data_IF_372977753150
#
_entry.id   IF_372977753150
#
_cell.length_a   1.000
_cell.length_b   1.000
_cell.length_c   1.000
_cell.angle_alpha   90.00
_cell.angle_beta   90.00
_cell.angle_gamma   90.00
#
_symmetry.space_group_name_H-M   'P 1'
#
loop_
_entity.id
_entity.type
_entity.pdbx_description
1 polymer ?
#
# COMPACT_ATOMS: atom_id res chain seq x y z
N UNK A 1 -1.44 -19.42 -13.38
CA UNK A 1 -1.82 -19.17 -14.69
C UNK A 1 -3.03 -19.68 -15.49
N UNK A 2 -2.99 -21.04 -15.67
CA UNK A 2 -4.05 -22.02 -16.26
C UNK A 2 -4.78 -22.31 -15.81
N UNK A 3 -5.28 -22.40 -14.12
CA UNK A 3 -6.17 -22.29 -13.81
C UNK A 3 -7.08 -21.15 -13.83
N UNK A 4 -6.40 -19.82 -14.38
CA UNK A 4 -7.72 -18.83 -14.26
C UNK A 4 -8.63 -19.57 -15.68
N UNK A 5 -7.81 -19.57 -16.87
CA UNK A 5 -8.17 -20.11 -17.80
C UNK A 5 -9.23 -21.11 -17.60
N UNK A 6 -8.60 -22.29 -17.25
CA UNK A 6 -9.81 -23.55 -17.11
C UNK A 6 -11.31 -23.10 -16.36
N UNK A 7 -11.00 -22.02 -15.09
CA UNK A 7 -12.03 -21.65 -14.23
C UNK A 7 -12.83 -20.97 -15.28
N UNK A 8 -12.75 -20.58 -16.36
CA UNK A 8 -13.18 -19.29 -17.77
C UNK A 8 -14.12 -20.29 -18.37
N UNK A 9 -13.13 -21.39 -19.08
CA UNK A 9 -14.07 -22.13 -19.79
C UNK A 9 -14.62 -23.34 -18.92
N UNK A 10 -14.59 -23.58 -17.56
CA UNK A 10 -16.06 -23.92 -16.94
C UNK A 10 -17.30 -23.25 -16.66
N UNK A 11 -16.73 -22.08 -16.73
CA UNK A 11 -18.17 -21.18 -16.52
C UNK A 11 -18.63 -20.50 -18.00
N UNK A 12 -17.84 -21.04 -18.62
CA UNK A 12 -18.72 -20.97 -20.12
C UNK A 12 -18.84 -21.74 -20.67
N UNK A 13 -18.99 -23.00 -20.29
CA UNK A 13 -19.24 -24.51 -20.14
C UNK A 13 -18.41 -24.78 -21.70
N UNK A 14 -17.27 -24.45 -21.69
CA UNK A 14 -16.52 -24.86 -23.22
C UNK A 14 -15.55 -25.92 -22.72
N UNK A 15 -15.21 -26.98 -23.70
CA UNK A 15 -14.45 -27.53 -23.43
C UNK A 15 -13.04 -27.53 -24.20
N UNK A 16 -11.78 -27.79 -24.23
CA UNK A 16 -11.09 -27.30 -25.40
C UNK A 16 -11.08 -27.72 -26.50
N UNK A 17 -12.07 -28.49 -27.29
CA UNK A 17 -12.04 -28.66 -28.36
C UNK A 17 -13.30 -27.55 -29.23
N UNK A 18 -14.02 -27.19 -28.65
CA UNK A 18 -14.72 -25.92 -28.28
C UNK A 18 -14.29 -24.79 -28.44
N UNK A 19 -13.48 -24.35 -27.03
CA UNK A 19 -12.82 -23.21 -27.28
C UNK A 19 -12.10 -23.14 -28.72
N UNK A 20 -11.11 -23.87 -29.17
CA UNK A 20 -10.37 -24.09 -29.56
C UNK A 20 -11.13 -23.64 -31.56
N UNK A 21 -12.31 -24.29 -31.31
CA UNK A 21 -13.21 -24.02 -32.79
C UNK A 21 -13.65 -22.62 -32.74
N UNK A 22 -14.29 -22.23 -31.22
CA UNK A 22 -14.67 -20.58 -31.20
C UNK A 22 -13.18 -19.58 -31.83
N UNK A 23 -12.15 -19.60 -31.91
CA UNK A 23 -11.33 -19.05 -31.72
C UNK A 23 -10.22 -19.05 -33.07
N UNK A 24 -11.07 -20.56 -33.56
CA UNK A 24 -10.15 -20.93 -34.91
C UNK A 24 -8.35 -21.14 -34.43
N UNK A 25 -8.36 -21.72 -33.73
CA UNK A 25 -7.01 -22.48 -33.38
C UNK A 25 -7.09 -24.02 -33.05
N UNK A 26 -5.92 -24.97 -33.25
CA UNK A 26 -5.90 -26.23 -32.98
C UNK A 26 -6.43 -26.70 -31.55
N UNK A 27 -7.01 -27.92 -30.92
CA UNK A 27 -7.20 -27.68 -29.67
C UNK A 27 -5.76 -27.99 -28.64
N UNK A 28 -4.61 -28.62 -29.43
CA UNK A 28 -3.29 -29.06 -28.72
C UNK A 28 -2.84 -27.37 -28.57
N UNK A 29 -3.13 -26.37 -29.16
CA UNK A 29 -2.66 -24.99 -28.24
C UNK A 29 -3.32 -24.53 -27.54
N UNK A 30 -4.90 -24.86 -27.53
CA UNK A 30 -5.20 -24.45 -26.09
C UNK A 30 -4.86 -24.98 -24.76
N UNK A 31 -4.49 -26.84 -24.89
CA UNK A 31 -4.16 -27.76 -24.22
C UNK A 31 -2.81 -27.02 -24.02
N UNK A 32 -1.85 -26.21 -24.88
CA UNK A 32 -0.51 -25.87 -24.50
C UNK A 32 -1.01 -24.73 -23.52
N UNK A 33 -1.83 -23.76 -23.38
CA UNK A 33 -2.25 -22.95 -22.89
C UNK A 33 -2.58 -22.62 -21.25
N UNK A 34 -3.28 -24.32 -21.84
CA UNK A 34 -3.86 -24.99 -20.19
C UNK A 34 -2.63 -25.21 -18.93
N UNK A 35 -1.74 -25.78 -20.07
CA UNK A 35 -0.20 -25.95 -19.53
C UNK A 35 0.36 -24.74 -19.21
N UNK A 36 0.14 -23.33 -19.00
CA UNK A 36 1.05 -22.26 -19.04
C UNK A 36 1.59 -21.22 -20.32
N UNK A 37 1.35 -21.96 -21.28
CA UNK A 37 1.72 -20.89 -22.56
C UNK A 37 0.99 -19.80 -22.75
N UNK A 38 1.59 -18.37 -22.81
CA UNK A 38 0.11 -17.32 -23.11
C UNK A 38 0.25 -16.90 -24.46
N UNK A 39 -1.01 -17.16 -25.32
CA UNK A 39 -1.03 -16.97 -26.36
C UNK A 39 -0.73 -15.74 -26.42
N UNK A 40 -0.73 -15.23 -28.45
CA UNK A 40 -0.59 -13.85 -28.46
C UNK A 40 -1.39 -12.70 -28.34
N UNK A 41 -1.45 -11.36 -28.74
CA UNK A 41 -2.56 -10.41 -28.11
C UNK A 41 -3.37 -10.37 -28.73
N UNK A 42 -3.79 -10.89 -30.33
CA UNK A 42 -4.74 -10.75 -31.25
C UNK A 42 -5.40 -12.47 -30.61
N UNK A 43 -4.94 -13.65 -30.22
CA UNK A 43 -5.54 -14.90 -29.69
C UNK A 43 -6.31 -14.53 -28.29
N UNK A 44 -5.39 -13.85 -27.68
CA UNK A 44 -5.94 -13.40 -26.50
C UNK A 44 -7.17 -12.47 -26.18
N UNK A 45 -6.97 -11.70 -27.00
CA UNK A 45 -8.83 -11.04 -27.21
C UNK A 45 -9.79 -11.96 -27.96
N UNK A 46 -9.39 -12.95 -28.68
CA UNK A 46 -10.60 -13.80 -29.30
C UNK A 46 -10.93 -14.79 -27.85
N UNK A 47 -9.66 -15.14 -27.44
CA UNK A 47 -10.23 -16.51 -26.21
C UNK A 47 -10.92 -15.21 -25.31
N UNK A 48 -10.91 -14.36 -24.86
CA UNK A 48 -11.00 -13.32 -23.79
C UNK A 48 -13.38 -12.99 -24.72
N UNK A 49 -12.99 -13.08 -25.36
CA UNK A 49 -14.13 -12.83 -26.08
C UNK A 49 -15.34 -13.95 -26.00
N UNK A 50 -14.37 -15.01 -26.59
CA UNK A 50 -15.54 -16.20 -26.31
C UNK A 50 -15.82 -16.74 -25.12
N UNK A 51 -14.88 -16.55 -24.14
CA UNK A 51 -15.31 -16.48 -22.59
C UNK A 51 -15.96 -16.17 -21.76
N UNK A 52 -16.08 -14.30 -22.46
CA UNK A 52 -17.02 -13.21 -21.91
C UNK A 52 -16.44 -12.61 -20.59
N UNK A 53 -14.79 -13.24 -20.62
CA UNK A 53 -14.41 -12.51 -19.96
C UNK A 53 -13.32 -11.35 -20.21
N UNK A 54 -12.14 -10.69 -19.49
CA UNK A 54 -10.91 -9.48 -20.12
C UNK A 54 -9.22 -10.22 -19.90
N UNK A 55 -9.16 -9.58 -21.20
CA UNK A 55 -7.35 -10.50 -21.23
C UNK A 55 -6.54 -10.21 -19.59
N UNK A 56 -7.63 -9.07 -19.58
CA UNK A 56 -6.51 -8.92 -17.96
C UNK A 56 -7.06 -9.98 -16.79
N UNK A 57 -8.11 -10.29 -16.66
CA UNK A 57 -8.95 -11.78 -15.89
C UNK A 57 -7.99 -12.90 -16.21
N UNK A 58 -7.82 -13.31 -17.23
CA UNK A 58 -7.58 -14.44 -18.23
C UNK A 58 -5.77 -14.64 -17.76
N UNK A 59 -5.58 -13.34 -18.50
CA UNK A 59 -3.52 -12.78 -18.16
C UNK A 59 -3.35 -11.88 -17.77
N UNK A 60 -3.14 -11.79 -16.52
CA UNK A 60 -2.62 -10.18 -16.02
C UNK A 60 -1.58 -9.71 -16.30
N UNK A 61 -0.26 -11.12 -15.99
CA UNK A 61 0.65 -10.66 -16.62
C UNK A 61 0.86 -9.88 -17.92
N UNK A 62 0.26 -9.52 -18.96
CA UNK A 62 0.54 -9.19 -19.97
C UNK A 62 -0.06 -7.45 -20.26
N UNK A 63 -1.09 -6.98 -18.83
CA UNK A 63 -1.07 -5.73 -19.30
C UNK A 63 -0.08 -5.09 -19.56
N UNK A 64 0.01 -3.89 -19.91
CA UNK A 64 1.22 -3.08 -20.85
C UNK A 64 1.39 -2.09 -19.67
N UNK A 65 0.47 -1.63 -19.03
CA UNK A 65 0.05 -0.82 -17.81
C UNK A 65 0.89 -1.61 -16.83
N UNK A 66 1.35 -2.79 -16.82
CA UNK A 66 2.04 -3.35 -15.04
C UNK A 66 3.08 -4.05 -15.88
N UNK A 67 3.78 -3.62 -16.77
CA UNK A 67 4.91 -4.25 -17.36
C UNK A 67 5.93 -3.13 -16.37
N UNK A 68 7.20 -3.98 -16.25
CA UNK A 68 8.30 -3.76 -15.81
C UNK A 68 8.31 -1.97 -17.04
N UNK A 69 8.86 -0.79 -16.19
CA UNK A 69 9.44 0.25 -17.34
C UNK A 69 8.03 1.16 -17.53
N UNK A 70 6.96 0.18 -17.70
CA UNK A 70 5.52 0.71 -17.57
C UNK A 70 5.31 2.13 -16.83
N UNK A 71 4.73 3.43 -17.77
CA UNK A 71 4.40 4.13 -16.79
C UNK A 71 3.29 4.27 -15.65
N UNK A 72 3.32 4.58 -14.56
CA UNK A 72 2.89 4.43 -13.50
C UNK A 72 1.95 5.63 -13.14
N UNK A 73 1.47 6.42 -14.31
CA UNK A 73 0.84 7.90 -13.99
C UNK A 73 -0.73 7.25 -13.20
N UNK A 74 -1.42 6.16 -14.27
CA UNK A 74 -2.41 5.61 -13.14
C UNK A 74 -2.69 5.54 -11.90
N UNK A 75 -1.89 5.16 -11.08
CA UNK A 75 -1.65 4.70 -9.83
C UNK A 75 -1.65 6.59 -8.75
N UNK A 76 -1.30 7.45 -9.32
CA UNK A 76 -1.53 8.77 -8.90
C UNK A 76 -2.91 8.84 -9.14
N UNK A 77 -3.37 9.14 -7.93
CA UNK A 77 -4.92 9.53 -7.44
C UNK A 77 -4.76 10.88 -7.92
N UNK A 78 -3.73 11.66 -6.93
CA UNK A 78 -3.55 13.17 -6.62
C UNK A 78 -2.52 13.21 -6.19
N UNK A 79 -2.09 14.53 -6.45
CA UNK A 79 -0.52 15.23 -6.09
C UNK A 79 -1.07 16.72 -5.56
N UNK A 80 -0.23 16.79 -4.18
CA UNK A 80 -0.71 17.86 -3.59
C UNK A 80 0.63 18.38 -3.54
N UNK A 81 0.84 19.68 -3.14
CA UNK A 81 2.34 20.73 -2.96
C UNK A 81 2.43 20.53 -1.76
N UNK A 82 1.85 20.50 -0.81
CA UNK A 82 1.77 20.23 0.89
C UNK A 82 1.00 19.20 1.18
N UNK A 83 1.58 18.47 2.10
CA UNK A 83 0.30 17.31 2.73
C UNK A 83 -0.59 18.10 3.58
N UNK A 84 -0.73 19.41 3.84
CA UNK A 84 -1.69 20.13 4.16
C UNK A 84 -2.92 20.26 3.81
N UNK A 85 -2.60 20.07 2.62
CA UNK A 85 -3.44 20.41 1.45
C UNK A 85 -3.94 19.12 1.31
N UNK A 86 -4.20 17.74 2.05
CA UNK A 86 -4.98 17.20 1.44
C UNK A 86 -6.32 17.42 2.22
N UNK A 87 -7.42 17.12 1.66
CA UNK A 87 -9.12 17.57 2.54
C UNK A 87 -8.80 16.64 3.45
N UNK A 88 -9.30 16.84 5.35
CA UNK A 88 -9.47 15.81 5.91
C UNK A 88 -10.48 14.58 5.48
N UNK A 89 -11.16 14.70 4.96
CA UNK A 89 -12.07 13.90 4.62
C UNK A 89 -11.61 12.85 3.77
N UNK A 90 -10.21 12.89 2.73
CA UNK A 90 -9.18 12.15 2.20
C UNK A 90 -8.76 11.28 3.20
N UNK A 91 -8.23 11.69 4.04
CA UNK A 91 -7.71 10.82 5.71
C UNK A 91 -8.70 10.29 6.19
N UNK A 92 -9.69 10.97 6.44
CA UNK A 92 -11.01 10.14 7.63
C UNK A 92 -11.28 9.05 6.36
N UNK A 93 -11.48 9.37 5.10
CA UNK A 93 -11.89 8.27 4.43
C UNK A 93 -11.15 6.52 4.21
N UNK A 94 -9.81 6.83 4.30
CA UNK A 94 -8.80 5.51 3.86
C UNK A 94 -8.61 5.59 5.26
N UNK A 95 -8.82 6.11 6.59
CA UNK A 95 -8.42 5.14 7.67
C UNK A 95 -9.97 4.52 7.97
N UNK A 96 -10.89 4.89 7.92
CA UNK A 96 -12.00 4.23 7.96
C UNK A 96 -12.54 3.35 6.85
N UNK A 97 -11.84 3.28 5.40
CA UNK A 97 -12.21 2.68 4.63
C UNK A 97 -11.07 1.19 4.55
N UNK A 98 -10.30 1.22 5.14
CA UNK A 98 -9.34 0.52 5.80
C UNK A 98 -9.99 -0.96 6.65
N UNK A 99 -9.48 -2.38 5.97
CA UNK A 99 -10.02 -3.49 6.44
C UNK A 99 -9.32 -4.67 6.80
N UNK A 100 -8.12 -4.83 6.08
CA UNK A 100 -6.85 -5.57 5.84
C UNK A 100 -6.01 -5.30 6.57
N UNK A 101 -5.49 -3.75 5.99
CA UNK A 101 -4.30 -3.45 6.54
C UNK A 101 -4.05 -2.14 6.54
N UNK A 102 -3.10 -1.06 8.31
CA UNK A 102 -2.82 -0.07 8.09
C UNK A 102 -1.14 -0.10 8.54
N UNK A 103 -0.25 0.31 7.55
CA UNK A 103 1.18 0.60 8.00
C UNK A 103 1.15 2.15 7.89
N UNK A 104 1.80 2.53 8.82
CA UNK A 104 2.08 4.34 9.08
C UNK A 104 3.35 4.01 9.66
N UNK A 105 4.47 4.83 8.89
CA UNK A 105 5.63 5.27 8.70
C UNK A 105 6.17 6.67 8.67
N UNK A 106 6.68 7.64 9.74
CA UNK A 106 7.11 8.58 9.55
C UNK A 106 7.92 9.30 11.28
N UNK A 107 8.16 10.17 11.00
CA UNK A 107 8.67 10.64 12.33
C UNK A 107 7.57 10.67 13.56
N UNK A 108 6.70 11.22 13.23
CA UNK A 108 6.00 11.42 14.75
C UNK A 108 4.02 11.03 14.24
N UNK A 109 4.27 11.90 13.18
CA UNK A 109 2.17 11.65 11.98
C UNK A 109 1.68 12.02 13.45
N UNK A 110 1.37 12.96 14.34
CA UNK A 110 0.04 12.78 15.05
C UNK A 110 -1.36 13.56 14.60
N UNK A 111 -1.26 14.18 13.69
CA UNK A 111 -2.54 14.47 12.89
C UNK A 111 -3.50 12.98 12.24
N UNK A 112 -2.62 11.96 12.23
CA UNK A 112 -3.58 11.01 11.95
C UNK A 112 -4.16 10.29 13.42
N UNK A 113 -3.19 10.38 14.11
CA UNK A 113 -3.75 9.73 15.87
C UNK A 113 -5.29 10.38 16.23
N UNK A 114 -4.95 12.01 16.23
CA UNK A 114 -6.21 12.70 16.58
C UNK A 114 -7.04 13.27 15.48
N UNK A 115 -7.01 12.25 13.59
CA UNK A 115 -8.04 12.66 13.22
C UNK A 115 -9.58 12.58 13.38
N UNK A 116 -9.58 11.87 13.91
CA UNK A 116 -10.99 11.84 14.64
C UNK A 116 -11.20 11.00 16.26
N UNK A 117 -12.46 11.93 16.47
CA UNK A 117 -12.26 11.72 18.14
C UNK A 117 -12.20 10.07 18.33
N UNK A 118 -12.29 9.44 18.10
CA UNK A 118 -12.44 7.58 18.04
C UNK A 118 -11.29 7.37 17.17
N UNK A 119 -10.12 7.57 16.95
CA UNK A 119 -9.23 7.16 16.28
C UNK A 119 -8.46 5.62 16.58
N UNK A 120 -8.55 5.92 17.93
CA UNK A 120 -7.68 4.96 18.68
C UNK A 120 -8.78 3.38 18.54
N UNK A 121 -10.16 3.70 19.38
CA UNK A 121 -10.82 2.82 19.23
C UNK A 121 -11.02 2.18 17.78
N UNK A 122 -11.03 2.94 17.11
CA UNK A 122 -11.41 2.45 15.09
C UNK A 122 -10.14 1.48 14.48
N UNK A 123 -9.26 2.01 15.23
CA UNK A 123 -7.96 0.96 14.63
C UNK A 123 -8.38 -0.66 15.58
N UNK A 124 -8.40 -0.25 17.08
CA UNK A 124 -8.66 -1.52 17.57
C UNK A 124 -9.84 -2.53 17.10
N UNK A 125 -10.85 -1.98 16.96
CA UNK A 125 -11.94 -2.52 16.11
C UNK A 125 -11.29 -3.26 14.49
N UNK A 126 -10.75 -2.81 14.16
CA UNK A 126 -9.84 -2.95 12.73
C UNK A 126 -9.19 -4.24 12.86
N UNK A 127 -8.26 -3.93 13.79
CA UNK A 127 -7.22 -4.77 14.62
C UNK A 127 -7.79 -6.44 14.53
N UNK A 128 -8.86 -6.14 15.49
CA UNK A 128 -9.93 -7.20 15.91
C UNK A 128 -10.73 -8.10 15.18
N UNK A 129 -11.54 -7.43 13.96
CA UNK A 129 -11.49 -8.10 13.00
C UNK A 129 -10.76 -8.67 11.78
N UNK A 130 -9.44 -8.83 12.43
CA UNK A 130 -8.61 -9.47 11.40
C UNK A 130 -7.50 -8.67 10.61
N UNK A 131 -7.74 -6.90 10.75
CA UNK A 131 -6.64 -6.15 10.02
C UNK A 131 -5.53 -5.93 10.52
N UNK A 132 -4.17 -6.10 9.95
CA UNK A 132 -2.81 -6.01 10.66
C UNK A 132 -2.77 -4.40 10.56
N UNK A 133 -1.86 -4.03 11.64
CA UNK A 133 -2.09 -2.64 11.86
C UNK A 133 -0.50 -2.43 12.34
N UNK A 134 0.51 -1.52 12.02
CA UNK A 134 1.87 -1.38 11.62
C UNK A 134 2.03 0.15 12.16
N UNK A 135 2.52 0.73 13.21
CA UNK A 135 2.87 1.97 13.67
C UNK A 135 3.98 1.95 13.73
N UNK A 136 5.18 2.67 12.51
CA UNK A 136 6.44 3.03 12.96
C UNK A 136 6.98 4.57 13.11
N UNK A 137 6.95 4.58 14.03
CA UNK A 137 7.88 5.88 14.51
C UNK A 137 9.04 6.15 14.72
N UNK A 138 9.99 7.42 14.44
CA UNK A 138 11.50 7.67 14.61
C UNK A 138 11.53 7.27 15.96
N UNK A 139 12.28 6.85 16.62
CA UNK A 139 13.38 6.42 17.57
C UNK A 139 13.49 8.14 18.30
N UNK A 140 12.86 8.52 19.46
CA UNK A 140 13.17 9.94 19.65
C UNK A 140 14.13 10.22 19.79
N UNK A 141 15.14 9.47 20.77
CA UNK A 141 17.03 9.50 20.89
C UNK A 141 17.39 9.06 20.15
N UNK A 142 17.04 8.61 18.82
CA UNK A 142 18.26 8.55 17.98
C UNK A 142 18.97 9.83 16.81
N UNK A 143 19.91 9.91 16.63
CA UNK A 143 20.69 11.30 15.86
C UNK A 143 19.81 11.39 14.67
N UNK A 144 19.34 10.57 13.79
CA UNK A 144 18.42 11.54 13.01
C UNK A 144 17.37 11.85 13.46
N UNK A 145 16.68 11.48 14.33
CA UNK A 145 15.84 13.11 14.32
C UNK A 145 16.21 13.99 15.09
N UNK A 146 17.23 14.22 15.89
CA UNK A 146 18.26 15.53 15.94
C UNK A 146 18.71 16.37 14.41
N UNK A 147 18.88 15.37 13.84
CA UNK A 147 19.46 16.14 12.08
C UNK A 147 17.90 16.87 11.80
N UNK A 148 16.78 16.04 11.52
CA UNK A 148 15.76 16.34 11.31
C UNK A 148 15.20 17.63 11.98
N UNK A 149 15.21 18.00 13.29
CA UNK A 149 14.99 18.94 14.01
C UNK A 149 15.51 19.86 13.62
N UNK A 150 16.76 19.78 13.26
CA UNK A 150 17.81 21.07 12.92
C UNK A 150 17.59 21.39 11.77
N UNK A 151 16.96 20.14 10.96
CA UNK A 151 17.12 20.89 9.42
C UNK A 151 15.46 21.41 9.38
N UNK A 152 14.67 21.38 9.74
CA UNK A 152 13.10 21.64 10.10
C UNK A 152 13.48 23.19 10.63
N UNK A 153 14.62 23.35 11.55
CA UNK A 153 14.37 24.36 12.35
C UNK A 153 13.21 24.42 13.21
N UNK A 154 13.31 23.71 14.55
CA UNK A 154 11.89 23.61 15.12
C UNK A 154 12.42 23.54 16.78
N UNK A 155 13.58 23.53 17.17
CA UNK A 155 14.27 24.07 18.30
C UNK A 155 14.75 22.80 18.96
N UNK A 156 14.54 21.76 19.22
CA UNK A 156 14.87 20.35 19.40
C UNK A 156 13.44 19.83 19.55
N UNK A 157 12.19 20.27 19.54
CA UNK A 157 11.01 20.12 19.90
C UNK A 157 10.71 18.68 19.43
N UNK A 158 11.10 18.15 17.96
CA UNK A 158 10.64 16.71 17.50
C UNK A 158 10.84 15.93 18.62
N UNK A 159 11.34 15.36 19.12
CA UNK A 159 11.48 14.07 19.64
C UNK A 159 10.75 14.60 21.19
N UNK A 160 10.32 15.43 21.55
CA UNK A 160 8.66 15.38 22.40
C UNK A 160 7.84 15.52 21.26
N UNK A 161 7.78 15.63 20.10
CA UNK A 161 6.38 15.39 19.85
C UNK A 161 6.21 14.14 19.02
N UNK A 162 7.22 13.34 18.83
CA UNK A 162 7.40 11.88 18.95
C UNK A 162 6.73 10.95 19.93
N UNK A 163 7.37 11.46 20.90
CA UNK A 163 6.56 10.91 22.47
C UNK A 163 5.44 11.01 22.96
N UNK A 164 5.24 12.32 22.32
CA UNK A 164 3.72 12.66 22.54
C UNK A 164 2.45 11.70 21.48
N UNK A 165 3.39 11.55 20.39
CA UNK A 165 2.63 10.49 19.88
C UNK A 165 2.11 9.56 20.21
N UNK A 166 3.26 8.37 20.34
CA UNK A 166 3.49 7.59 21.59
C UNK A 166 2.56 7.39 22.13
N UNK A 167 2.51 8.66 23.12
CA UNK A 167 0.99 8.54 23.81
C UNK A 167 -0.66 8.22 23.59
N UNK A 168 -0.37 8.88 22.65
CA UNK A 168 -1.62 8.63 21.69
C UNK A 168 -2.13 7.10 21.54
N UNK A 169 -1.01 6.51 21.17
CA UNK A 169 -0.99 4.99 21.19
C UNK A 169 -1.17 3.91 22.55
N UNK A 170 -1.05 4.41 23.62
CA UNK A 170 -1.59 3.80 24.82
C UNK A 170 -2.77 2.71 24.71
N UNK A 171 -3.52 3.12 24.12
CA UNK A 171 -4.66 2.37 23.99
C UNK A 171 -4.53 0.79 23.25
N UNK A 172 -3.89 1.10 22.30
CA UNK A 172 -3.64 0.03 21.02
C UNK A 172 -1.81 -0.97 21.84
N UNK A 173 -1.98 -0.89 22.74
CA UNK A 173 -0.87 -1.87 23.87
C UNK A 173 -1.77 -3.22 23.88
N UNK A 174 -0.93 -4.22 23.49
CA UNK A 174 -1.67 -5.36 23.69
C UNK A 174 -2.90 -5.95 22.97
N UNK A 175 -3.31 -4.75 21.65
CA UNK A 175 -4.72 -5.43 21.01
C UNK A 175 -4.01 -6.05 19.93
N UNK A 176 -4.16 -7.25 19.65
CA UNK A 176 -3.98 -8.33 19.03
C UNK A 176 -4.22 -7.72 17.01
N UNK A 177 -2.94 -7.76 16.17
CA UNK A 177 -2.99 -7.63 15.03
C UNK A 177 -2.29 -5.95 15.18
N UNK A 178 -2.17 -5.48 16.43
CA UNK A 178 -1.29 -4.09 16.15
C UNK A 178 -0.21 -3.97 16.56
N UNK A 179 1.06 -3.53 15.81
CA UNK A 179 2.34 -3.82 16.23
C UNK A 179 2.84 -2.28 16.04
N UNK A 180 3.90 -1.40 17.22
CA UNK A 180 4.13 -0.21 17.11
C UNK A 180 5.96 -0.67 17.42
N UNK A 181 6.58 0.11 16.32
CA UNK A 181 8.01 0.23 15.96
C UNK A 181 8.40 1.36 16.34
N UNK A 182 9.87 1.11 16.96
CA UNK A 182 10.63 2.60 16.75
C UNK A 182 12.05 2.34 15.17
N UNK A 183 11.73 2.83 14.52
CA UNK A 183 13.17 3.01 13.44
C UNK A 183 14.29 3.93 13.82
N UNK A 184 15.44 3.81 13.26
CA UNK A 184 16.59 4.81 13.42
C UNK A 184 16.97 5.12 12.08
N UNK A 185 16.02 4.84 10.84
CA UNK A 185 16.24 4.87 9.44
C UNK A 185 16.13 6.46 9.36
N UNK A 186 17.25 7.25 8.80
CA UNK A 186 17.27 8.55 7.83
C UNK A 186 16.13 8.63 7.00
N UNK A 187 15.11 8.84 7.03
CA UNK A 187 13.59 9.11 6.40
C UNK A 187 13.73 10.31 4.99
N UNK A 188 14.02 9.49 3.78
CA UNK A 188 13.54 10.49 2.55
C UNK A 188 12.20 10.30 2.39
N UNK A 189 11.26 9.89 2.73
CA UNK A 189 9.74 10.37 2.55
C UNK A 189 9.13 9.69 4.06
N UNK A 190 7.39 9.70 3.99
CA UNK A 190 6.93 9.07 5.00
C UNK A 190 5.83 8.53 4.19
N UNK A 191 4.91 7.13 4.36
CA UNK A 191 4.22 6.37 4.06
C UNK A 191 3.03 5.93 4.88
N UNK A 192 2.01 6.47 4.55
CA UNK A 192 0.94 6.21 5.18
C UNK A 192 -0.44 5.25 4.30
N UNK A 193 -0.05 3.96 4.71
CA UNK A 193 -0.87 2.85 3.96
C UNK A 193 -2.34 2.54 4.35
N UNK A 194 -2.96 2.47 3.78
CA UNK A 194 -4.48 2.07 3.85
C UNK A 194 -5.08 0.78 2.98
N UNK A 195 -5.09 -0.76 3.05
CA UNK A 195 -5.24 -1.34 2.35
C UNK A 195 -4.14 -1.84 0.97
N UNK A 196 -4.95 -1.05 -0.04
CA UNK A 196 -4.71 -0.40 -1.60
C UNK A 196 -4.69 0.96 -1.77
N UNK A 197 -4.56 2.04 -0.93
CA UNK A 197 -4.46 2.88 -1.22
C UNK A 197 -3.33 3.49 -0.37
N UNK A 198 -2.51 4.77 -0.32
CA UNK A 198 -1.17 4.99 0.32
C UNK A 198 -1.02 6.76 0.12
N UNK A 199 -0.61 7.34 1.06
CA UNK A 199 -0.41 8.66 0.97
C UNK A 199 1.30 8.44 1.46
N UNK A 200 1.89 9.19 -0.08
CA UNK A 200 3.54 9.20 0.01
C UNK A 200 3.92 10.63 0.11
N UNK A 201 4.99 10.99 1.17
CA UNK A 201 5.45 12.18 1.19
C UNK A 201 6.39 12.68 1.37
N UNK A 202 6.84 12.91 -0.08
CA UNK A 202 8.38 12.74 0.01
C UNK A 202 8.96 14.08 0.96
N UNK A 203 9.93 14.24 1.53
CA UNK A 203 10.58 15.50 2.15
C UNK A 203 11.64 16.58 1.26
N UNK A 204 10.99 17.49 1.30
CA UNK A 204 11.85 18.55 0.54
C UNK A 204 13.12 18.94 1.87
N UNK A 205 14.14 19.74 1.50
CA UNK A 205 15.40 19.98 2.05
C UNK A 205 14.20 21.55 2.99
N UNK A 206 14.26 21.26 4.47
CA UNK A 206 14.43 22.44 5.40
C UNK A 206 13.21 22.78 5.21
N UNK A 207 12.11 22.09 4.51
CA UNK A 207 10.82 22.15 4.47
C UNK A 207 9.80 21.49 6.25
N UNK A 208 9.19 21.72 6.95
CA UNK A 208 8.31 21.22 7.96
C UNK A 208 7.09 19.93 7.19
N UNK A 209 7.20 19.09 8.46
CA UNK A 209 6.24 18.86 7.77
C UNK A 209 5.10 19.09 7.23
N UNK A 210 4.73 19.61 7.22
CA UNK A 210 3.35 20.35 6.84
C UNK A 210 3.49 20.51 5.33
N UNK A 211 4.81 20.80 5.03
CA UNK A 211 5.16 21.98 3.33
C UNK A 211 5.56 20.47 2.61
N UNK A 212 5.89 19.26 2.69
CA UNK A 212 6.26 18.81 2.37
C UNK A 212 4.88 18.49 0.98
N UNK A 213 5.05 18.06 -0.51
CA UNK A 213 4.42 17.21 -1.46
C UNK A 213 3.70 15.57 -0.60
N UNK A 214 2.73 15.42 -1.41
CA UNK A 214 2.19 14.41 -0.98
C UNK A 214 1.95 13.99 -2.21
N UNK A 215 1.83 12.59 -2.36
CA UNK A 215 1.14 11.58 -3.60
C UNK A 215 0.24 10.53 -2.78
N UNK A 216 -1.42 10.68 -3.44
CA UNK A 216 -2.03 10.42 -3.06
C UNK A 216 -2.41 8.83 -4.11
N UNK A 217 -1.64 7.28 -3.66
CA UNK A 217 -1.70 6.60 -4.55
C UNK A 217 -2.75 4.93 -4.17
N UNK A 218 -2.93 4.60 -5.84
CA UNK A 218 -3.39 3.54 -5.46
C UNK A 218 -2.80 1.91 -6.43
N UNK A 219 -3.01 1.23 -5.38
CA UNK A 219 -2.17 -0.51 -6.26
C UNK A 219 -2.90 -0.81 -7.58
N UNK A 220 -2.06 -0.74 -8.45
CA UNK A 220 -2.37 -1.34 -9.93
C UNK A 220 -1.16 -2.29 -10.04
N UNK A 221 -0.34 -2.30 -9.97
CA UNK A 221 1.35 -2.91 -10.50
C UNK A 221 2.03 -3.24 -9.55
N UNK A 222 2.33 -4.40 -9.41
CA UNK A 222 3.64 -4.98 -8.82
C UNK A 222 5.16 -4.09 -9.10
N UNK A 223 4.97 -3.39 -10.04
CA UNK A 223 6.13 -2.99 -10.57
C UNK A 223 5.90 -1.24 -10.73
N UNK A 224 4.45 -0.94 -9.63
CA UNK A 224 4.24 0.44 -9.55
C UNK A 224 4.84 1.15 -8.93
N UNK A 225 4.65 2.82 -8.49
CA UNK A 225 4.96 3.37 -7.33
C UNK A 225 4.29 2.98 -6.36
N UNK A 226 3.17 2.38 -6.32
CA UNK A 226 2.64 2.39 -4.54
C UNK A 226 3.44 0.84 -4.15
N UNK A 227 3.99 0.07 -5.21
CA UNK A 227 4.55 -1.19 -4.81
C UNK A 227 5.87 -1.01 -4.47
N UNK A 228 6.60 -0.33 -4.99
CA UNK A 228 7.70 0.23 -4.47
C UNK A 228 7.94 0.78 -3.23
N UNK A 229 7.18 1.87 -2.87
CA UNK A 229 7.17 2.19 -1.34
C UNK A 229 6.65 1.09 -0.58
N UNK A 230 5.53 -0.01 -0.40
CA UNK A 230 5.02 -0.47 0.00
C UNK A 230 6.75 -1.32 0.50
N UNK A 231 7.52 -2.08 0.03
CA UNK A 231 8.58 -2.48 -0.41
C UNK A 231 9.84 -1.95 0.51
N UNK A 232 9.47 -0.72 0.28
CA UNK A 232 10.13 0.08 1.11
C UNK A 232 9.86 0.68 2.92
N UNK A 233 8.17 0.65 2.96
CA UNK A 233 8.36 0.02 4.20
C UNK A 233 8.31 -1.02 5.23
N UNK A 234 8.47 -2.46 3.94
CA UNK A 234 8.85 -3.57 4.82
C UNK A 234 10.11 -3.70 5.01
N UNK A 235 11.21 -3.21 4.10
CA UNK A 235 12.24 -3.33 4.39
C UNK A 235 12.77 -2.35 5.48
N UNK A 236 12.39 -0.88 6.13
CA UNK A 236 12.63 -0.33 7.31
C UNK A 236 11.35 -1.14 8.26
N UNK A 237 10.63 -0.97 8.34
CA UNK A 237 9.54 -1.99 9.76
C UNK A 237 10.68 -3.50 9.72
N UNK A 238 11.38 -4.31 8.91
CA UNK A 238 11.99 -5.47 9.69
C UNK A 238 13.72 -4.64 10.39
N UNK A 239 13.59 -3.72 10.44
CA UNK A 239 14.61 -3.07 11.11
C UNK A 239 14.36 -2.13 12.66
N UNK A 240 12.79 -2.00 12.62
CA UNK A 240 12.13 -1.43 13.85
C UNK A 240 12.22 -2.46 15.24
N UNK A 241 12.51 -1.32 16.56
CA UNK A 241 13.07 -2.23 17.62
C UNK A 241 11.20 -1.77 18.16
N UNK A 242 10.88 -3.09 18.82
CA UNK A 242 9.16 -2.47 19.48
C UNK A 242 8.89 -1.99 20.26
N UNK A 243 8.59 -0.79 20.55
CA UNK A 243 8.10 -0.18 21.48
C UNK A 243 7.62 -0.42 22.42
N UNK A 244 8.55 -0.81 23.59
CA UNK A 244 8.17 -1.09 24.76
C UNK A 244 6.67 -1.20 25.69
N UNK A 245 5.90 -1.83 25.33
CA UNK A 245 4.61 -1.95 26.62
C UNK A 245 5.00 -1.40 27.63
N UNK A 246 4.34 -0.53 28.39
CA UNK A 246 4.61 0.45 29.69
C UNK A 246 3.66 -0.63 29.98
N UNK A 247 4.25 -1.88 30.81
CA UNK A 247 3.54 -2.31 31.94
C UNK A 247 3.36 -1.62 33.12
N UNK A 248 1.98 -1.13 33.21
CA UNK A 248 1.41 0.09 34.44
C UNK A 248 0.93 -0.85 35.44
#
# INVERSE_FOLDING_TARGET
MSHRLRAAMLRAHLDPAALAAAVGVDVKTVTRWLTGRVPHQRTRLAVADALGETEADLWPQTRPDQAPGAEATAEVVAAYAHRADIPHHVWAALLTGATTRIDLLGYAYPFLLELLPNTMQLITDKATNGARVRLAFADPDCPHVAERDALEQIGGTLPGRIRNALNFCEPLHGVPGVEIGLHTVHLYNSVFRFDHQMIVTPHLYRARGYQHPALHLRELSPHGIFAAHADQFEQIWQTTTAYPKETR
#
